data_IF_348007263255
#
_entry.id   IF_348007263255
#
_cell.length_a   1.000
_cell.length_b   1.000
_cell.length_c   1.000
_cell.angle_alpha   90.00
_cell.angle_beta   90.00
_cell.angle_gamma   90.00
#
_symmetry.space_group_name_H-M   'P 1'
#
loop_
_entity.id
_entity.type
_entity.pdbx_description
1 polymer ?
#
# COMPACT_ATOMS: atom_id res chain seq x y z
N UNK A 1 -36.83 16.48 -0.86
CA UNK A 1 -35.80 16.81 -0.77
C UNK A 1 -35.14 16.18 -1.69
N UNK A 2 -33.86 16.98 -1.98
CA UNK A 2 -32.79 16.98 -3.54
C UNK A 2 -32.42 16.34 -3.47
N UNK A 3 -32.15 14.88 -4.30
CA UNK A 3 -30.49 14.15 -4.29
C UNK A 3 -29.66 14.66 -4.67
N UNK A 4 -28.37 14.50 -5.06
CA UNK A 4 -27.35 15.17 -5.73
C UNK A 4 -27.11 14.31 -6.86
N UNK A 5 -27.23 14.73 -8.20
CA UNK A 5 -27.56 14.21 -9.53
C UNK A 5 -25.75 13.58 -9.57
N UNK A 6 -24.84 14.37 -8.96
CA UNK A 6 -23.42 14.02 -9.41
C UNK A 6 -22.36 14.22 -7.83
N UNK A 7 -21.39 13.37 -7.76
CA UNK A 7 -20.35 13.41 -7.17
C UNK A 7 -18.73 14.27 -7.66
N UNK A 8 -18.83 15.16 -6.61
CA UNK A 8 -17.42 15.73 -7.27
C UNK A 8 -16.59 15.19 -6.60
N UNK A 9 -15.67 14.89 -7.05
CA UNK A 9 -14.20 14.19 -6.69
C UNK A 9 -13.04 15.11 -6.63
N UNK A 10 -12.81 15.79 -5.64
CA UNK A 10 -11.58 16.95 -5.39
C UNK A 10 -11.19 16.69 -4.47
N UNK A 11 -10.39 15.47 -3.87
CA UNK A 11 -9.95 14.97 -2.95
C UNK A 11 -8.32 15.18 -2.85
N UNK A 12 -7.26 15.94 -2.63
CA UNK A 12 -6.08 16.05 -2.68
C UNK A 12 -5.24 14.32 -2.76
N UNK A 13 -4.71 14.89 -4.30
CA UNK A 13 -3.94 13.47 -4.55
C UNK A 13 -2.52 13.47 -3.78
N UNK A 14 -2.01 14.56 -3.16
CA UNK A 14 -1.09 14.51 -2.26
C UNK A 14 -1.50 14.04 -0.88
N UNK A 15 -0.35 13.30 0.08
CA UNK A 15 -0.28 13.21 1.68
C UNK A 15 0.22 13.97 2.45
N UNK A 16 1.53 14.00 2.17
CA UNK A 16 2.65 15.14 2.32
C UNK A 16 3.70 15.37 1.55
N UNK A 17 4.54 16.22 1.34
CA UNK A 17 5.43 16.58 0.67
C UNK A 17 6.73 16.99 2.19
N UNK A 18 7.86 15.85 1.78
CA UNK A 18 9.55 15.92 2.53
C UNK A 18 10.41 16.31 1.63
N UNK A 19 10.80 17.52 2.15
CA UNK A 19 12.29 17.61 1.35
C UNK A 19 13.43 16.61 2.25
N UNK A 20 13.84 16.00 0.86
CA UNK A 20 14.99 15.08 1.64
C UNK A 20 16.07 15.71 0.58
N UNK A 21 17.31 16.38 1.49
CA UNK A 21 18.44 17.03 1.03
C UNK A 21 17.80 18.26 0.02
N UNK A 22 18.64 18.24 -0.97
CA UNK A 22 18.40 19.36 -2.38
C UNK A 22 16.34 19.78 -2.91
N UNK A 23 15.72 17.88 -2.55
CA UNK A 23 14.64 17.55 -3.79
C UNK A 23 13.84 17.48 -2.49
N UNK A 24 12.17 17.73 -3.24
CA UNK A 24 11.03 17.65 -2.48
C UNK A 24 10.50 16.06 -3.06
N UNK A 25 10.18 15.12 -2.60
CA UNK A 25 9.51 14.05 -2.50
C UNK A 25 8.19 14.28 -1.81
N UNK A 26 7.09 14.03 -2.92
CA UNK A 26 5.81 14.11 -2.53
C UNK A 26 5.46 13.05 -2.51
N UNK A 27 4.57 12.47 -1.27
CA UNK A 27 3.99 10.97 -1.11
C UNK A 27 2.59 11.40 -1.53
N UNK A 28 2.06 10.46 -2.34
CA UNK A 28 0.83 10.23 -3.09
C UNK A 28 -0.09 9.44 -2.82
N UNK A 29 -1.15 9.36 -2.89
CA UNK A 29 -2.28 8.21 -2.34
C UNK A 29 -1.95 6.77 -3.11
N UNK A 30 -2.24 6.99 -4.40
CA UNK A 30 -1.72 5.70 -5.11
C UNK A 30 -0.82 4.88 -4.61
N UNK A 31 0.72 5.61 -4.68
CA UNK A 31 1.77 5.01 -4.28
C UNK A 31 1.97 4.52 -2.88
N UNK A 32 1.09 5.29 -1.82
CA UNK A 32 0.95 5.08 -0.42
C UNK A 32 0.04 3.30 -0.78
N UNK A 33 -1.27 3.39 -1.30
CA UNK A 33 -1.72 1.65 -1.94
C UNK A 33 -1.03 0.78 -2.84
N UNK A 34 -0.49 1.44 -3.20
CA UNK A 34 0.46 0.24 -3.94
C UNK A 34 1.14 -0.66 -2.91
N UNK A 35 2.31 0.28 -2.42
CA UNK A 35 3.07 -0.55 -1.28
C UNK A 35 2.26 -0.82 -0.23
N UNK A 36 1.54 -0.56 -0.28
CA UNK A 36 0.23 -1.24 1.36
C UNK A 36 -0.35 -2.48 0.87
N UNK A 37 -0.73 -2.79 -0.67
CA UNK A 37 -0.34 -3.88 -1.84
C UNK A 37 0.40 -5.17 -0.93
N UNK A 38 1.43 -4.88 -1.15
CA UNK A 38 2.57 -5.29 -0.76
C UNK A 38 2.97 -6.52 0.51
N UNK A 39 2.96 -5.21 1.18
CA UNK A 39 2.56 -5.35 2.65
C UNK A 39 1.56 -6.31 3.39
N UNK A 40 0.22 -6.08 2.97
CA UNK A 40 -0.57 -6.92 2.97
C UNK A 40 -0.77 -8.23 2.52
N UNK A 41 -0.13 -8.59 1.10
CA UNK A 41 0.01 -9.93 0.39
C UNK A 41 1.13 -10.78 1.29
N UNK A 42 2.13 -10.01 1.69
CA UNK A 42 3.20 -10.79 2.33
C UNK A 42 2.61 -11.53 3.93
N UNK A 43 1.78 -10.46 4.48
CA UNK A 43 0.70 -10.80 5.70
C UNK A 43 0.32 -12.09 5.48
N UNK A 44 -0.51 -11.92 4.35
CA UNK A 44 -1.41 -13.14 4.14
C UNK A 44 -0.61 -14.42 3.38
N UNK A 45 0.78 -14.05 2.67
CA UNK A 45 1.58 -15.45 3.09
C UNK A 45 2.22 -16.30 4.16
N UNK A 46 2.28 -15.32 5.01
CA UNK A 46 2.84 -15.95 6.52
C UNK A 46 1.39 -16.65 6.57
N UNK A 47 0.42 -16.13 7.13
CA UNK A 47 -1.04 -16.70 7.37
C UNK A 47 -0.85 -17.91 6.71
N UNK A 48 -0.87 -17.97 5.54
CA UNK A 48 -1.01 -19.55 4.72
C UNK A 48 0.13 -20.66 4.47
N UNK A 49 1.23 -20.12 5.09
CA UNK A 49 2.67 -20.71 5.18
C UNK A 49 2.08 -21.56 6.45
N UNK A 50 2.02 -20.39 7.94
CA UNK A 50 2.25 -20.99 9.41
C UNK A 50 0.80 -21.74 9.54
N UNK A 51 -0.44 -21.32 8.40
CA UNK A 51 -1.22 -22.70 8.84
C UNK A 51 -1.09 -23.94 8.07
N UNK A 52 -0.07 -24.22 7.18
CA UNK A 52 0.01 -25.47 6.53
C UNK A 52 1.19 -25.80 6.84
N UNK A 53 1.54 -25.60 7.81
CA UNK A 53 3.14 -25.78 8.86
C UNK A 53 4.46 -25.98 8.03
N UNK A 54 4.19 -24.77 7.02
CA UNK A 54 5.70 -24.57 6.27
C UNK A 54 6.28 -23.55 6.56
N UNK A 55 7.57 -23.52 6.76
CA UNK A 55 8.35 -22.19 7.30
C UNK A 55 8.38 -21.20 6.53
N UNK A 56 8.63 -20.01 7.00
CA UNK A 56 7.76 -19.52 7.12
C UNK A 56 8.95 -18.03 6.00
N UNK A 57 10.16 -18.70 6.62
CA UNK A 57 11.48 -18.29 5.72
C UNK A 57 11.14 -18.36 3.96
N UNK A 58 10.24 -19.70 3.80
CA UNK A 58 9.96 -19.66 2.10
C UNK A 58 9.29 -18.54 1.43
N UNK A 59 8.70 -18.01 2.29
CA UNK A 59 7.82 -16.64 2.11
C UNK A 59 8.69 -15.46 1.47
N UNK A 60 9.42 -15.12 2.77
CA UNK A 60 10.93 -14.16 2.53
C UNK A 60 11.57 -14.23 1.08
N UNK A 61 11.68 -15.36 0.55
CA UNK A 61 12.23 -15.83 -0.72
C UNK A 61 11.45 -15.46 -1.98
N UNK A 62 10.21 -15.62 -1.73
CA UNK A 62 8.92 -15.44 -2.76
C UNK A 62 9.02 -13.57 -3.29
N UNK A 63 9.00 -12.54 -1.63
CA UNK A 63 9.00 -11.23 -1.61
C UNK A 63 10.40 -10.83 -2.02
N UNK A 64 11.56 -11.49 -2.24
CA UNK A 64 13.02 -10.87 -2.04
C UNK A 64 13.56 -11.26 -3.29
N UNK A 65 13.37 -12.05 -4.01
CA UNK A 65 13.81 -12.87 -5.25
C UNK A 65 12.94 -12.80 -6.19
#
# INVERSE_FOLDING_TARGET
MTVPVYLIWNGDPEIFTVALGQNEITLRWYGLLFALGFVISQQILYYIYRTEGKPESDVDVLTVY
#
